data_IF_234616475622
#
_entry.id   IF_234616475622
#
_cell.length_a   1.000
_cell.length_b   1.000
_cell.length_c   1.000
_cell.angle_alpha   90.00
_cell.angle_beta   90.00
_cell.angle_gamma   90.00
#
_symmetry.space_group_name_H-M   'P 1'
#
loop_
_entity.id
_entity.type
_entity.pdbx_description
1 polymer ?
#
# COMPACT_ATOMS: atom_id res chain seq x y z
N UNK A 1 -10.30 -5.03 -9.70
CA UNK A 1 -10.40 -5.55 -8.35
C UNK A 1 -11.38 -4.70 -7.21
N UNK A 2 -12.20 -4.73 -6.47
CA UNK A 2 -12.70 -4.08 -5.90
C UNK A 2 -12.33 -2.96 -4.28
N UNK A 3 -12.44 -2.69 -4.74
CA UNK A 3 -11.65 -1.17 -2.92
C UNK A 3 -12.90 -1.12 -2.56
N UNK A 4 -12.68 -1.51 -1.45
CA UNK A 4 -13.07 -0.95 0.20
C UNK A 4 -12.42 -0.45 1.19
N UNK A 5 -12.42 0.48 1.10
CA UNK A 5 -11.81 2.20 1.70
C UNK A 5 -12.62 2.98 2.43
N UNK A 6 -11.82 3.85 3.71
CA UNK A 6 -12.73 4.79 4.13
C UNK A 6 -11.44 6.13 3.92
N UNK A 7 -10.65 5.87 3.92
CA UNK A 7 -9.71 6.59 3.83
C UNK A 7 -9.85 7.69 2.17
N UNK A 8 -10.22 8.89 2.27
CA UNK A 8 -9.70 10.11 1.42
C UNK A 8 -8.62 9.62 0.22
N UNK A 9 -7.43 8.99 0.92
CA UNK A 9 -6.59 8.81 0.30
C UNK A 9 -6.34 7.74 -0.58
N UNK A 10 -6.32 6.71 0.13
CA UNK A 10 -6.88 5.24 -0.35
C UNK A 10 -8.00 5.64 -1.21
N UNK A 11 -8.84 5.83 -1.67
CA UNK A 11 -10.06 6.41 -2.45
C UNK A 11 -9.19 7.44 -4.01
N UNK A 12 -8.71 7.90 -3.02
CA UNK A 12 -7.69 9.36 -4.06
C UNK A 12 -7.38 8.73 -5.24
N UNK A 13 -6.13 8.01 -4.84
CA UNK A 13 -4.75 7.65 -5.15
C UNK A 13 -5.11 6.05 -5.94
N UNK A 14 -5.79 5.06 -5.53
CA UNK A 14 -6.32 3.77 -5.55
C UNK A 14 -7.13 3.85 -6.49
N UNK A 15 -7.20 3.51 -7.82
CA UNK A 15 -8.55 3.18 -8.71
C UNK A 15 -7.91 1.69 -9.16
N UNK A 16 -9.28 0.83 -8.98
CA UNK A 16 -9.15 -0.80 -9.28
C UNK A 16 -7.77 -1.53 -8.38
N UNK A 17 -7.09 -1.79 -9.49
CA UNK A 17 -6.04 -2.36 -8.81
C UNK A 17 -4.54 -1.52 -8.97
N UNK A 18 -4.41 -0.28 -9.46
CA UNK A 18 -3.40 0.75 -9.89
C UNK A 18 -3.33 1.88 -8.22
N UNK A 19 -2.00 2.16 -7.63
CA UNK A 19 -1.56 2.89 -6.75
C UNK A 19 -1.18 3.70 -7.71
N UNK A 20 -1.34 4.88 -7.47
CA UNK A 20 -0.36 6.34 -8.40
C UNK A 20 0.08 6.76 -7.20
N UNK A 21 1.46 6.58 -7.42
CA UNK A 21 2.54 7.10 -5.95
C UNK A 21 3.04 8.32 -6.37
N UNK A 22 2.68 9.01 -5.12
CA UNK A 22 3.12 10.65 -5.14
C UNK A 22 4.58 10.25 -5.02
N UNK A 23 5.33 10.85 -5.82
CA UNK A 23 7.00 10.92 -5.72
C UNK A 23 7.58 12.58 -5.82
N UNK A 24 7.90 13.29 -4.76
CA UNK A 24 8.00 14.38 -4.69
C UNK A 24 9.76 14.68 -4.23
N UNK A 25 10.39 15.55 -4.65
CA UNK A 25 11.61 15.68 -4.00
C UNK A 25 12.22 15.96 -2.49
N UNK A 26 10.56 16.02 -1.91
CA UNK A 26 10.89 16.03 -0.01
C UNK A 26 10.25 14.73 0.43
N UNK A 27 9.28 14.10 -0.37
CA UNK A 27 8.58 12.86 -0.08
C UNK A 27 7.89 12.23 -1.04
N UNK A 28 8.70 10.96 -0.41
CA UNK A 28 8.18 9.42 -1.50
C UNK A 28 7.55 8.89 -1.35
N UNK A 29 6.23 8.76 -1.73
CA UNK A 29 5.48 7.65 -1.38
C UNK A 29 5.60 6.31 -1.89
N UNK A 30 4.90 5.29 -1.58
CA UNK A 30 5.48 3.63 -2.32
C UNK A 30 4.57 2.89 -1.71
N UNK A 31 4.38 1.49 -2.53
CA UNK A 31 3.25 0.72 -2.23
C UNK A 31 4.57 -0.37 -2.01
N UNK A 32 4.26 -1.06 -0.82
CA UNK A 32 5.18 -2.27 -0.60
C UNK A 32 3.86 -3.69 -0.19
N UNK A 33 4.45 -4.73 -1.13
CA UNK A 33 3.92 -6.10 0.06
C UNK A 33 4.21 -6.29 1.11
N UNK A 34 3.39 -6.41 2.11
CA UNK A 34 3.92 -7.10 3.56
C UNK A 34 4.17 -8.06 3.75
N UNK A 35 5.58 -8.92 3.95
CA UNK A 35 6.39 -10.03 3.78
C UNK A 35 6.34 -11.15 4.77
N UNK A 36 5.96 -10.62 6.23
CA UNK A 36 6.08 -11.02 7.28
C UNK A 36 6.14 -9.84 7.94
N UNK A 37 7.02 -10.15 9.84
CA UNK A 37 7.34 -8.93 10.62
C UNK A 37 9.10 -9.04 10.53
N UNK A 38 9.18 -7.73 10.81
CA UNK A 38 11.04 -7.28 11.30
C UNK A 38 10.70 -6.92 12.67
N UNK A 39 12.06 -7.37 13.46
CA UNK A 39 11.88 -7.44 14.75
C UNK A 39 12.30 -5.78 15.38
N UNK A 40 12.82 -5.17 14.35
CA UNK A 40 12.68 -3.65 14.70
C UNK A 40 11.90 -2.74 14.15
N UNK A 41 11.60 -3.08 12.88
CA UNK A 41 10.06 -2.22 12.15
C UNK A 41 9.09 -2.68 12.18
N UNK A 42 8.28 -3.74 12.72
CA UNK A 42 7.50 -4.39 12.75
C UNK A 42 7.11 -5.25 11.38
N UNK A 43 7.14 -4.77 10.91
CA UNK A 43 6.67 -5.31 9.34
C UNK A 43 8.03 -5.52 8.39
N UNK A 44 7.84 -6.49 7.86
CA UNK A 44 8.82 -6.54 7.15
C UNK A 44 8.16 -6.51 5.56
N UNK A 45 9.18 -5.70 4.51
CA UNK A 45 8.32 -4.71 3.09
C UNK A 45 9.35 -5.20 2.15
N UNK A 46 8.68 -5.46 1.03
CA UNK A 46 9.16 -5.61 -0.20
C UNK A 46 8.02 -4.23 -1.03
N UNK A 47 8.91 -3.84 -1.56
CA UNK A 47 8.75 -2.49 -2.24
C UNK A 47 8.56 -3.00 -3.97
N UNK A 48 7.37 -2.87 -4.32
CA UNK A 48 6.54 -3.23 -5.51
C UNK A 48 7.18 -2.51 -6.24
N UNK A 49 7.38 -2.45 -7.44
CA UNK A 49 7.86 -1.87 -9.17
C UNK A 49 6.71 -0.85 -9.09
N UNK A 50 7.67 0.21 -9.60
CA UNK A 50 6.59 1.46 -10.52
C UNK A 50 6.87 1.43 -11.93
N UNK A 51 5.95 2.27 -12.60
CA UNK A 51 6.44 2.72 -14.21
C UNK A 51 5.52 4.03 -13.84
N UNK A 52 6.08 4.73 -14.94
CA UNK A 52 5.36 5.74 -15.49
C UNK A 52 4.20 6.40 -16.66
N UNK A 53 4.05 7.10 -16.34
CA UNK A 53 2.88 7.24 -17.11
C UNK A 53 2.63 9.23 -17.62
N UNK A 54 2.38 9.59 -18.28
CA UNK A 54 2.93 11.09 -18.55
C UNK A 54 3.37 12.04 -17.24
N UNK A 55 4.45 11.38 -16.82
CA UNK A 55 5.09 12.08 -15.62
C UNK A 55 4.73 11.97 -14.38
N UNK A 56 3.64 11.38 -14.11
CA UNK A 56 3.17 10.33 -12.89
C UNK A 56 3.36 8.59 -12.52
N UNK A 57 4.56 8.81 -11.88
CA UNK A 57 4.27 7.03 -11.23
C UNK A 57 3.20 6.41 -10.33
N UNK A 58 3.20 5.23 -11.10
CA UNK A 58 2.02 3.88 -10.70
C UNK A 58 2.76 3.00 -10.12
N UNK A 59 2.23 1.92 -9.58
CA UNK A 59 2.35 0.36 -9.10
C UNK A 59 0.82 -0.13 -9.27
N UNK A 60 1.28 -1.08 -9.79
CA UNK A 60 0.12 -2.55 -9.72
C UNK A 60 0.00 -3.25 -8.41
N UNK A 61 -1.29 -3.54 -7.72
CA UNK A 61 -1.49 -4.41 -6.87
C UNK A 61 -1.69 -5.63 -8.12
N UNK A 62 -1.06 -6.68 -7.83
CA UNK A 62 -1.05 -7.72 -8.95
C UNK A 62 -1.49 -9.20 -8.00
N UNK A 63 -1.69 -8.74 -7.02
CA UNK A 63 -1.82 -10.44 -6.01
C UNK A 63 -2.03 -10.31 -4.81
N UNK A 64 -2.79 -11.49 -4.31
CA UNK A 64 -3.11 -11.66 -3.11
C UNK A 64 -2.14 -11.11 -1.80
N UNK A 65 -2.55 -10.77 -0.91
CA UNK A 65 -1.75 -10.21 -0.06
C UNK A 65 -2.02 -9.62 0.91
N UNK A 66 -1.32 -8.87 2.13
CA UNK A 66 -0.91 -7.71 2.47
C UNK A 66 -0.20 -6.83 2.13
N UNK A 67 -0.37 -5.48 2.16
CA UNK A 67 0.11 -4.47 1.59
C UNK A 67 0.14 -3.30 2.10
N UNK A 68 1.36 -2.67 2.50
CA UNK A 68 1.69 -0.69 3.30
C UNK A 68 1.35 -0.21 1.45
N UNK A 69 1.03 0.97 1.93
CA UNK A 69 0.31 2.17 0.65
C UNK A 69 0.94 3.13 1.55
N UNK A 70 1.83 4.11 1.12
CA UNK A 70 2.61 5.25 1.89
C UNK A 70 2.26 6.45 0.91
N UNK A 71 1.24 7.78 1.32
CA UNK A 71 1.14 8.27 0.01
C UNK A 71 2.01 9.77 1.08
N UNK A 72 2.56 10.53 0.12
CA UNK A 72 3.95 11.02 0.56
C UNK A 72 3.67 12.27 1.30
N UNK A 73 2.08 12.20 1.75
CA UNK A 73 1.75 13.64 2.41
C UNK A 73 2.86 14.33 3.52
N UNK A 74 3.31 15.55 4.07
CA UNK A 74 3.97 15.78 5.24
C UNK A 74 3.73 14.98 6.33
N UNK A 75 2.98 14.04 6.75
CA UNK A 75 2.39 13.21 7.76
C UNK A 75 2.72 12.30 7.51
N UNK A 76 3.72 11.31 6.46
CA UNK A 76 3.63 9.71 5.90
C UNK A 76 2.63 8.92 6.90
N UNK A 77 1.57 9.40 6.79
CA UNK A 77 0.23 8.26 6.30
C UNK A 77 0.36 7.19 5.79
N UNK A 78 0.58 5.85 6.53
CA UNK A 78 0.81 4.71 6.08
C UNK A 78 -0.76 3.95 6.44
N UNK A 79 -1.04 3.55 5.29
CA UNK A 79 -2.46 2.64 5.00
C UNK A 79 -1.90 1.06 4.70
N UNK A 80 -3.09 0.63 4.98
CA UNK A 80 -2.41 -1.12 5.33
C UNK A 80 -4.06 -1.73 4.17
N UNK A 81 -3.57 -2.44 3.19
CA UNK A 81 -4.41 -3.17 2.41
C UNK A 81 -4.58 -4.85 2.42
N UNK A 82 -5.31 -5.40 2.99
CA UNK A 82 -5.56 -6.72 2.66
C UNK A 82 -6.29 -7.24 1.21
N UNK A 83 -5.54 -7.76 -0.16
CA UNK A 83 -5.91 -8.10 -0.97
C UNK A 83 -6.09 -9.58 -0.93
N UNK A 84 -7.49 -10.37 -1.32
CA UNK A 84 -8.02 -11.55 -0.88
C UNK A 84 -9.03 -11.63 -1.90
N UNK A 85 -9.39 -12.51 -3.10
CA UNK A 85 -10.07 -12.84 -4.23
C UNK A 85 -10.48 -11.83 -5.25
N UNK A 86 -9.47 -10.45 -5.21
CA UNK A 86 -9.55 -9.52 -6.54
C UNK A 86 -10.62 -8.14 -5.57
N UNK A 87 -10.53 -8.36 -4.04
CA UNK A 87 -10.99 -7.12 -3.37
C UNK A 87 -9.78 -6.75 -2.35
N UNK A 88 -9.77 -5.36 -2.96
CA UNK A 88 -8.50 -4.51 -2.06
C UNK A 88 -9.39 -4.03 -0.55
N UNK A 89 -8.74 -4.26 0.29
CA UNK A 89 -9.61 -3.99 1.61
C UNK A 89 -9.18 -3.25 2.93
N UNK A 90 -8.93 -1.82 2.94
CA UNK A 90 -8.46 -1.02 3.91
C UNK A 90 -8.49 -1.37 5.09
N UNK A 91 -7.58 -1.85 6.12
CA UNK A 91 -7.65 -2.30 7.35
C UNK A 91 -6.59 -1.39 8.25
N UNK A 92 -6.82 -1.64 9.57
CA UNK A 92 -5.91 -0.53 10.21
C UNK A 92 -4.76 -1.20 10.64
N UNK A 93 -3.59 -0.49 11.47
CA UNK A 93 -2.14 -1.17 11.65
C UNK A 93 -2.00 -2.59 12.55
N UNK A 94 -3.38 -2.36 13.30
CA UNK A 94 -3.03 -3.88 14.04
C UNK A 94 -3.48 -4.59 13.98
N UNK A 95 -4.52 -4.87 12.70
CA UNK A 95 -5.25 -5.99 11.74
C UNK A 95 -4.02 -6.15 10.78
N UNK A 96 -3.57 -5.40 10.38
CA UNK A 96 -2.23 -5.60 9.45
C UNK A 96 -0.86 -6.25 10.08
N UNK A 97 -0.36 -6.40 11.27
CA UNK A 97 0.44 -6.62 11.83
C UNK A 97 -0.16 -7.85 12.73
N UNK A 98 -0.87 -8.41 13.02
CA UNK A 98 -1.73 -9.90 13.50
C UNK A 98 -1.56 -10.49 12.01
N UNK A 99 -1.92 -10.32 10.72
CA UNK A 99 -2.03 -10.88 9.93
C UNK A 99 -0.41 -10.71 9.09
N UNK A 100 0.38 -10.19 9.39
CA UNK A 100 1.63 -10.45 9.19
C UNK A 100 2.49 -10.98 9.81
N UNK A 101 1.87 -11.61 11.17
CA UNK A 101 2.64 -12.52 11.94
C UNK A 101 2.48 -13.90 11.30
N UNK A 102 1.14 -14.05 10.43
CA UNK A 102 0.92 -15.79 9.86
C UNK A 102 1.29 -15.44 8.30
N UNK A 103 1.76 -14.48 7.86
CA UNK A 103 2.72 -14.82 6.71
C UNK A 103 4.06 -15.37 6.59
#
# INVERSE_FOLDING_TARGET
MKLVANSSEVLGFIDGAVAQITDSRKHKGYLAKIIGTHPVYKLDRKFVDTYEVSGYKYADIKEDGLYEFCTSKINKDRYYLVVDNGTITEIDYWTALEIAERV
#
